data_IF_695054209905
#
_entry.id   IF_695054209905
#
_cell.length_a   1.000
_cell.length_b   1.000
_cell.length_c   1.000
_cell.angle_alpha   90.00
_cell.angle_beta   90.00
_cell.angle_gamma   90.00
#
_symmetry.space_group_name_H-M   'P 1'
#
loop_
_entity.id
_entity.type
_entity.pdbx_description
1 polymer ?
#
# COMPACT_ATOMS: atom_id res chain seq x y z
N UNK A 1 3.52 28.02 -1.72
CA UNK A 1 4.51 27.37 -2.31
C UNK A 1 4.19 25.90 -2.66
N UNK A 2 4.17 25.43 -3.45
CA UNK A 2 3.81 23.74 -3.95
C UNK A 2 4.92 23.43 -3.38
N UNK A 3 4.79 22.69 -2.60
CA UNK A 3 4.94 21.21 -1.47
C UNK A 3 6.21 20.33 -2.47
N UNK A 4 6.70 20.70 -3.36
CA UNK A 4 7.84 19.25 -4.01
C UNK A 4 8.25 18.94 -3.40
N UNK A 5 8.06 17.75 -3.25
CA UNK A 5 9.31 16.82 -2.72
C UNK A 5 9.72 15.94 -3.77
N UNK A 6 11.30 16.02 -3.35
CA UNK A 6 11.85 15.22 -4.38
C UNK A 6 12.22 13.67 -3.61
N UNK A 7 12.18 12.02 -4.04
CA UNK A 7 12.67 11.18 -3.80
C UNK A 7 13.50 11.17 -4.92
N UNK A 8 14.57 10.46 -4.07
CA UNK A 8 16.26 10.71 -4.49
C UNK A 8 16.46 8.50 -3.55
N UNK A 9 17.04 8.02 -4.62
CA UNK A 9 17.68 6.29 -4.57
C UNK A 9 19.43 6.77 -4.66
N UNK A 10 20.24 6.84 -3.75
CA UNK A 10 21.26 6.35 -3.31
C UNK A 10 22.42 5.79 -4.41
N UNK A 11 21.37 4.73 -5.24
CA UNK A 11 22.49 4.11 -5.90
C UNK A 11 22.10 4.93 -7.44
N UNK A 12 21.71 5.89 -7.46
CA UNK A 12 21.44 6.30 -8.94
C UNK A 12 21.03 7.91 -8.97
N UNK A 13 21.12 8.04 -7.78
CA UNK A 13 22.35 9.95 -7.76
C UNK A 13 22.89 10.18 -6.60
N UNK A 14 24.18 9.41 -6.96
CA UNK A 14 25.34 9.72 -6.40
C UNK A 14 25.88 10.82 -6.33
N UNK A 15 25.82 11.72 -7.92
CA UNK A 15 25.82 12.86 -7.96
C UNK A 15 25.38 13.99 -6.93
N UNK A 16 24.14 14.19 -6.60
CA UNK A 16 23.17 15.04 -5.85
C UNK A 16 23.76 14.76 -4.44
N UNK A 17 24.03 13.31 -3.81
CA UNK A 17 23.97 13.30 -2.55
C UNK A 17 25.61 13.67 -2.16
N UNK A 18 26.76 13.90 -3.34
CA UNK A 18 28.00 14.11 -2.79
C UNK A 18 27.37 15.82 -3.16
N UNK A 19 27.03 16.47 -4.45
CA UNK A 19 26.73 17.65 -3.83
C UNK A 19 26.19 18.29 -2.19
N UNK A 20 25.80 17.42 -1.77
CA UNK A 20 25.30 17.79 -0.70
C UNK A 20 26.32 17.52 0.86
N UNK A 21 27.29 17.10 0.22
CA UNK A 21 28.41 16.75 1.21
C UNK A 21 29.46 18.07 1.33
N UNK A 22 28.50 19.43 1.55
CA UNK A 22 29.50 20.54 1.83
C UNK A 22 28.59 21.54 2.69
N UNK A 23 29.01 21.93 3.71
CA UNK A 23 28.36 22.93 4.44
C UNK A 23 27.74 23.77 3.72
N UNK A 24 28.51 24.82 2.70
CA UNK A 24 28.64 25.94 2.02
C UNK A 24 27.09 25.93 1.01
N UNK A 25 27.18 24.37 0.69
CA UNK A 25 25.96 24.09 -0.42
C UNK A 25 24.74 23.95 0.35
N UNK A 26 24.57 23.19 1.81
CA UNK A 26 23.65 22.74 2.53
C UNK A 26 23.08 23.92 2.84
N UNK A 27 24.01 25.07 3.56
CA UNK A 27 23.67 26.50 4.06
C UNK A 27 23.16 27.14 2.98
N UNK A 28 23.64 27.32 1.49
CA UNK A 28 22.70 28.15 0.80
C UNK A 28 21.16 27.74 0.27
N UNK A 29 21.26 26.03 0.34
CA UNK A 29 19.97 25.14 0.29
C UNK A 29 18.91 26.09 1.62
N UNK A 30 19.29 25.95 3.11
CA UNK A 30 18.42 26.57 3.82
C UNK A 30 18.00 27.95 3.41
N UNK A 31 18.86 28.35 3.11
CA UNK A 31 18.60 29.95 3.24
C UNK A 31 17.29 30.80 1.75
N UNK A 32 17.67 29.45 0.49
CA UNK A 32 17.13 29.50 -0.24
C UNK A 32 15.19 29.05 -0.10
N UNK A 33 15.63 28.43 0.56
CA UNK A 33 14.18 27.49 1.27
C UNK A 33 13.38 28.58 2.27
N UNK A 34 14.01 28.81 3.75
CA UNK A 34 13.26 29.71 4.28
C UNK A 34 13.17 31.16 4.10
N UNK A 35 13.98 31.94 3.42
CA UNK A 35 14.06 32.89 3.03
C UNK A 35 13.38 33.13 1.42
N UNK A 36 13.19 32.35 0.61
CA UNK A 36 13.13 32.31 -0.73
C UNK A 36 14.40 32.71 -1.58
N UNK A 37 13.75 32.86 -3.31
CA UNK A 37 14.81 33.07 -4.22
C UNK A 37 15.60 34.56 -4.00
N UNK A 38 16.62 33.82 -4.24
CA UNK A 38 17.80 35.23 -4.36
C UNK A 38 19.18 35.00 -5.37
N UNK A 39 19.49 36.29 -5.69
CA UNK A 39 20.15 36.29 -6.64
C UNK A 39 21.53 35.68 -5.94
N UNK A 40 23.08 35.63 -6.73
CA UNK A 40 24.17 35.45 -6.11
C UNK A 40 24.98 36.03 -5.10
N UNK A 41 24.58 37.21 -4.97
CA UNK A 41 24.85 39.07 -4.71
C UNK A 41 24.24 38.82 -3.08
N UNK A 42 23.29 38.31 -3.15
CA UNK A 42 22.57 38.21 -2.06
C UNK A 42 23.15 36.88 -1.05
N UNK A 43 23.17 36.10 -1.87
CA UNK A 43 23.36 34.76 -1.39
C UNK A 43 24.47 35.23 -0.31
N UNK A 44 25.93 35.47 -1.57
CA UNK A 44 26.81 35.78 -0.72
C UNK A 44 27.05 36.96 0.45
N UNK A 45 25.97 38.17 -0.02
CA UNK A 45 26.13 39.30 0.93
C UNK A 45 25.96 38.19 2.68
N UNK A 46 24.49 37.61 2.47
CA UNK A 46 23.69 36.98 3.78
C UNK A 46 24.62 35.57 4.32
N UNK A 47 25.33 35.00 3.38
CA UNK A 47 26.30 34.11 4.22
C UNK A 47 27.37 34.24 4.64
N UNK A 48 28.18 35.50 3.96
CA UNK A 48 28.95 35.89 4.70
C UNK A 48 30.25 35.96 3.71
N UNK A 49 30.24 35.16 2.47
CA UNK A 49 30.91 34.39 2.01
C UNK A 49 31.12 35.28 0.11
N UNK A 50 32.91 34.90 -0.59
CA UNK A 50 32.71 35.69 -1.06
C UNK A 50 31.96 35.19 -2.96
N UNK A 51 31.74 36.29 -3.56
CA UNK A 51 30.70 35.86 -4.45
C UNK A 51 31.11 34.73 -5.52
N UNK A 52 32.77 34.37 -5.79
CA UNK A 52 33.05 33.74 -6.69
C UNK A 52 32.67 32.26 -5.97
N UNK A 53 33.19 31.89 -4.62
CA UNK A 53 32.85 31.01 -4.04
C UNK A 53 31.43 30.38 -3.99
N UNK A 54 30.40 31.13 -3.62
CA UNK A 54 28.98 31.25 -3.71
C UNK A 54 28.38 30.51 -5.36
N UNK A 55 29.25 31.70 -6.09
CA UNK A 55 28.84 31.02 -7.61
C UNK A 55 29.26 29.85 -8.09
N UNK A 56 30.43 29.48 -7.44
CA UNK A 56 30.99 28.07 -7.54
C UNK A 56 29.82 26.72 -7.13
N UNK A 57 29.73 26.94 -5.84
CA UNK A 57 28.75 26.22 -5.23
C UNK A 57 27.41 25.88 -5.88
N UNK A 58 26.56 27.23 -6.12
CA UNK A 58 25.72 27.77 -6.69
C UNK A 58 25.56 26.48 -7.86
N UNK A 59 26.54 26.68 -8.93
CA UNK A 59 26.61 25.94 -10.11
C UNK A 59 26.82 24.13 -10.05
N UNK A 60 27.37 24.17 -9.04
CA UNK A 60 27.32 22.23 -8.69
C UNK A 60 25.94 21.78 -8.10
N UNK A 61 25.25 22.61 -7.84
CA UNK A 61 23.79 22.18 -6.70
C UNK A 61 22.29 22.52 -8.10
N UNK A 62 22.94 23.76 -9.18
CA UNK A 62 22.42 23.41 -10.28
C UNK A 62 22.46 22.11 -11.36
N UNK A 63 24.07 21.83 -11.68
CA UNK A 63 24.25 20.73 -12.13
C UNK A 63 23.32 19.34 -12.05
N UNK A 64 23.44 19.27 -10.65
CA UNK A 64 22.60 18.18 -10.27
C UNK A 64 20.58 18.48 -10.09
N UNK A 65 20.69 19.67 -10.18
CA UNK A 65 18.85 20.21 -10.25
C UNK A 65 18.36 19.99 -8.87
N UNK A 66 19.34 21.10 -8.36
CA UNK A 66 18.90 21.32 -6.94
C UNK A 66 18.23 22.70 -6.48
N UNK A 67 19.42 23.14 -7.39
CA UNK A 67 19.02 24.79 -7.99
C UNK A 67 18.34 24.79 -9.02
N UNK A 68 17.57 25.60 -9.64
CA UNK A 68 17.14 26.56 -10.49
C UNK A 68 16.99 27.63 -10.67
N UNK A 69 17.74 28.27 -11.91
CA UNK A 69 17.85 29.51 -11.97
C UNK A 69 17.14 30.66 -13.24
N UNK A 70 16.53 31.37 -13.00
CA UNK A 70 15.88 32.06 -13.97
C UNK A 70 16.09 33.62 -14.14
N UNK A 71 16.35 34.32 -15.21
CA UNK A 71 16.93 35.73 -15.77
C UNK A 71 15.07 36.31 -15.31
N UNK A 72 15.98 37.29 -14.70
CA UNK A 72 14.67 38.54 -14.28
C UNK A 72 15.41 39.54 -15.02
N UNK A 73 14.20 40.84 -15.17
CA UNK A 73 15.16 42.40 -15.79
C UNK A 73 15.15 42.43 -13.83
N UNK A 74 16.47 43.41 -13.88
CA UNK A 74 17.02 44.00 -12.68
C UNK A 74 16.75 45.73 -13.12
N UNK A 75 16.91 46.71 -11.63
CA UNK A 75 17.07 48.26 -12.37
C UNK A 75 18.18 48.34 -13.31
N UNK A 76 19.48 47.79 -12.86
CA UNK A 76 20.39 47.77 -14.39
C UNK A 76 20.84 46.42 -14.55
N UNK A 77 20.24 45.88 -16.09
CA UNK A 77 20.20 44.89 -16.95
C UNK A 77 19.38 43.74 -16.41
N UNK A 78 19.53 42.10 -16.59
CA UNK A 78 19.21 41.61 -16.24
C UNK A 78 20.03 40.51 -15.53
N UNK A 79 19.33 39.81 -14.24
CA UNK A 79 19.94 39.45 -12.95
C UNK A 79 19.26 37.72 -13.02
N UNK A 80 20.16 36.93 -12.48
CA UNK A 80 19.68 35.48 -12.10
C UNK A 80 19.42 34.85 -10.77
N UNK A 81 18.07 34.58 -10.54
CA UNK A 81 17.45 34.20 -9.34
C UNK A 81 17.34 33.03 -9.29
N UNK A 82 18.04 32.12 -8.19
CA UNK A 82 18.19 31.19 -7.72
C UNK A 82 16.83 30.53 -6.61
N UNK A 83 16.69 29.58 -7.57
CA UNK A 83 15.01 28.76 -6.28
C UNK A 83 15.81 27.63 -5.67
N UNK A 84 15.36 27.28 -4.97
CA UNK A 84 15.43 25.46 -4.37
C UNK A 84 14.42 24.72 -5.52
N UNK A 85 14.69 24.03 -5.88
CA UNK A 85 13.19 22.78 -6.88
C UNK A 85 12.74 21.46 -5.75
N UNK A 86 12.70 22.14 -4.47
CA UNK A 86 12.45 21.43 -3.88
C UNK A 86 11.94 21.61 -2.27
N UNK A 87 10.98 21.34 -1.14
CA UNK A 87 11.07 21.50 -0.34
C UNK A 87 11.85 20.79 1.10
N UNK A 88 11.44 19.39 0.84
CA UNK A 88 11.28 18.14 1.09
C UNK A 88 12.82 16.91 0.60
N UNK A 89 13.85 16.53 0.80
CA UNK A 89 14.51 15.68 -0.02
C UNK A 89 14.52 14.05 1.17
N UNK A 90 13.80 12.97 0.00
CA UNK A 90 13.58 11.99 1.00
C UNK A 90 14.22 10.93 0.46
N UNK A 91 16.05 10.15 1.40
CA UNK A 91 16.50 9.80 0.66
C UNK A 91 16.28 7.98 0.79
N UNK A 92 15.37 7.20 -0.07
CA UNK A 92 14.95 6.06 -0.22
C UNK A 92 15.78 4.78 -0.58
N UNK A 93 16.03 3.94 0.02
CA UNK A 93 16.88 3.02 -1.23
C UNK A 93 16.22 2.12 -1.16
N UNK A 94 16.06 2.21 -2.73
CA UNK A 94 14.97 1.16 -3.55
C UNK A 94 15.65 -0.14 -3.50
N UNK A 95 14.88 -1.32 -2.99
CA UNK A 95 15.48 -2.72 -3.40
C UNK A 95 15.42 -2.96 -4.63
N UNK A 96 16.66 -2.80 -4.83
CA UNK A 96 17.65 -2.76 -6.58
C UNK A 96 18.36 -4.58 -5.99
N UNK A 97 17.51 -5.62 -5.82
CA UNK A 97 17.11 -6.64 -6.61
C UNK A 97 16.93 -6.33 -7.81
N UNK A 98 17.54 -6.67 -8.77
CA UNK A 98 17.52 -7.37 -10.22
C UNK A 98 16.17 -8.41 -9.72
N UNK A 99 14.98 -8.21 -10.22
CA UNK A 99 14.23 -9.28 -10.44
C UNK A 99 15.36 -10.35 -11.60
N UNK A 100 15.87 -10.80 -10.76
CA UNK A 100 15.92 -12.30 -10.41
C UNK A 100 15.06 -13.05 -10.80
N UNK A 101 14.74 -13.91 -11.64
CA UNK A 101 13.64 -14.60 -11.47
C UNK A 101 13.44 -15.17 -10.16
N UNK A 102 12.25 -14.72 -9.46
CA UNK A 102 12.44 -15.39 -8.26
C UNK A 102 11.51 -15.93 -7.92
N UNK A 103 10.90 -16.57 -9.19
CA UNK A 103 10.08 -17.37 -9.30
C UNK A 103 8.66 -17.38 -8.29
N UNK A 104 8.35 -16.22 -8.25
CA UNK A 104 7.57 -15.39 -7.93
C UNK A 104 6.59 -14.19 -8.56
N UNK A 105 5.71 -13.92 -8.79
CA UNK A 105 4.86 -12.99 -9.47
C UNK A 105 4.05 -12.31 -8.41
N UNK A 106 4.00 -11.25 -8.06
CA UNK A 106 3.12 -10.94 -7.10
C UNK A 106 2.34 -9.78 -6.99
N UNK A 107 0.98 -10.17 -6.66
CA UNK A 107 0.44 -8.67 -6.84
C UNK A 107 -0.53 -8.25 -5.18
N UNK A 108 -0.78 -7.28 -5.46
CA UNK A 108 -1.33 -6.48 -3.90
C UNK A 108 -2.47 -6.15 -4.35
N UNK A 109 -3.41 -6.44 -4.05
CA UNK A 109 -5.09 -5.84 -4.54
C UNK A 109 -5.91 -4.81 -3.10
N UNK A 110 -5.65 -3.89 -3.77
CA UNK A 110 -6.51 -2.73 -2.53
C UNK A 110 -8.19 -3.11 -2.42
N UNK A 111 -8.28 -3.12 -0.80
CA UNK A 111 -9.69 -3.60 -0.35
C UNK A 111 -10.41 -3.94 -0.82
N UNK A 112 -10.78 -2.10 -1.75
CA UNK A 112 -11.76 -1.24 -2.02
C UNK A 112 -12.30 -1.90 -3.69
N UNK A 113 -11.03 -2.60 -4.15
CA UNK A 113 -10.86 -2.92 -5.54
C UNK A 113 -12.03 -4.40 -5.92
N UNK A 114 -12.99 -4.76 -5.22
CA UNK A 114 -13.53 -5.72 -5.41
C UNK A 114 -14.60 -5.60 -6.73
N UNK A 115 -14.37 -6.33 -7.83
CA UNK A 115 -15.61 -6.44 -8.86
C UNK A 115 -16.56 -6.95 -8.60
N UNK A 116 -17.57 -7.55 -7.36
CA UNK A 116 -18.34 -8.36 -7.17
C UNK A 116 -18.74 -8.47 -5.76
N UNK A 117 -19.83 -8.32 -5.32
CA UNK A 117 -19.88 -8.31 -3.83
C UNK A 117 -21.44 -8.29 -3.18
N UNK A 118 -21.89 -9.18 -2.38
CA UNK A 118 -23.37 -9.23 -2.23
C UNK A 118 -23.13 -9.43 -0.66
N UNK A 119 -23.47 -8.16 0.27
CA UNK A 119 -23.36 -8.36 1.55
C UNK A 119 -24.41 -8.11 2.35
N UNK A 120 -24.52 -8.57 3.63
CA UNK A 120 -25.76 -8.05 4.64
C UNK A 120 -25.09 -7.68 5.92
N UNK A 121 -26.02 -6.67 6.29
CA UNK A 121 -25.86 -5.73 7.52
C UNK A 121 -25.73 -6.74 8.73
N UNK A 122 -25.06 -6.48 9.65
CA UNK A 122 -24.35 -5.10 9.97
C UNK A 122 -23.18 -5.56 9.01
N UNK A 123 -22.44 -4.18 8.26
CA UNK A 123 -21.75 -4.06 7.43
C UNK A 123 -21.08 -2.58 7.41
N UNK A 124 -19.81 -2.30 6.70
CA UNK A 124 -19.35 -1.33 6.48
C UNK A 124 -18.04 -1.09 5.78
N UNK A 125 -17.65 0.16 5.68
CA UNK A 125 -15.93 0.48 5.04
C UNK A 125 -15.65 1.62 5.94
N UNK A 126 -14.34 1.66 5.93
CA UNK A 126 -13.79 2.40 6.60
C UNK A 126 -12.28 2.94 5.94
N UNK A 127 -11.66 3.92 5.85
CA UNK A 127 -11.04 4.61 5.22
C UNK A 127 -9.21 4.87 6.30
N UNK A 128 -8.41 5.26 6.41
CA UNK A 128 -7.89 5.96 6.97
C UNK A 128 -7.66 6.91 7.58
N UNK A 129 -9.21 7.62 7.32
CA UNK A 129 -9.08 9.16 7.91
C UNK A 129 -10.66 9.02 8.10
N UNK A 130 -11.47 7.90 8.09
CA UNK A 130 -12.69 8.09 8.40
C UNK A 130 -13.69 6.90 7.72
N UNK A 131 -15.08 7.04 8.40
CA UNK A 131 -16.00 5.81 7.49
C UNK A 131 -16.50 6.53 6.13
N UNK A 132 -16.32 5.33 5.35
CA UNK A 132 -16.72 5.57 4.19
C UNK A 132 -18.24 5.15 4.38
N UNK A 133 -19.31 6.40 3.38
CA UNK A 133 -20.59 6.05 3.56
C UNK A 133 -21.69 5.72 4.43
N UNK A 134 -22.16 5.26 4.67
CA UNK A 134 -22.90 4.76 5.46
C UNK A 134 -22.83 3.31 6.13
N UNK A 135 -23.31 3.31 7.97
CA UNK A 135 -23.16 2.02 8.18
C UNK A 135 -24.21 1.06 7.82
N UNK A 136 -23.97 -0.03 8.03
CA UNK A 136 -25.36 -0.98 8.15
C UNK A 136 -26.37 -0.88 7.05
N UNK A 137 -24.99 -0.13 5.62
CA UNK A 137 -26.40 -0.11 4.74
C UNK A 137 -25.68 -0.54 3.69
N UNK A 138 -25.67 -1.88 3.10
CA UNK A 138 -25.28 -2.75 2.29
C UNK A 138 -25.09 -1.99 0.36
N UNK A 139 -25.87 -0.92 0.15
CA UNK A 139 -25.15 0.17 -0.91
C UNK A 139 -24.08 0.41 -0.44
N UNK A 140 -23.97 0.87 0.46
CA UNK A 140 -22.41 1.50 0.66
C UNK A 140 -21.37 1.17 0.01
N UNK A 141 -21.14 -0.35 -0.33
CA UNK A 141 -19.77 -0.83 -1.23
C UNK A 141 -20.27 -0.80 -2.29
N UNK A 142 -21.35 0.00 -3.27
CA UNK A 142 -20.99 0.40 -4.47
C UNK A 142 -20.73 2.13 -4.59
N UNK A 143 -20.16 2.67 -3.65
CA UNK A 143 -19.43 4.19 -2.94
C UNK A 143 -18.37 4.45 -3.69
N UNK A 144 -18.12 5.33 -4.49
CA UNK A 144 -16.99 5.56 -4.59
C UNK A 144 -15.60 5.63 -4.11
N UNK A 145 -15.95 6.27 -3.06
CA UNK A 145 -14.78 6.49 -1.80
C UNK A 145 -14.20 4.69 -1.44
N UNK A 146 -14.64 3.92 -1.85
CA UNK A 146 -14.53 2.58 -1.32
C UNK A 146 -13.32 2.41 -2.03
N UNK A 147 -12.36 2.82 -2.83
CA UNK A 147 -11.16 2.97 -3.34
C UNK A 147 -10.48 3.56 -1.98
N UNK A 148 -10.57 3.97 -1.35
CA UNK A 148 -9.94 3.94 0.07
C UNK A 148 -9.79 3.31 1.32
N UNK A 149 -10.43 2.38 0.89
CA UNK A 149 -10.85 1.16 2.45
C UNK A 149 -9.59 0.37 2.31
N UNK A 150 -9.33 0.53 3.96
CA UNK A 150 -8.36 -0.22 4.42
C UNK A 150 -8.91 -1.30 5.79
N UNK A 151 -10.44 -1.05 5.81
CA UNK A 151 -11.31 -1.78 6.63
C UNK A 151 -12.27 -2.13 5.64
N UNK A 152 -12.98 -3.32 5.57
CA UNK A 152 -14.20 -3.52 5.52
C UNK A 152 -15.02 -4.82 5.92
N UNK A 153 -15.88 -4.91 6.13
CA UNK A 153 -16.66 -5.67 7.26
C UNK A 153 -18.27 -6.22 6.64
N UNK A 154 -18.78 -6.95 6.89
CA UNK A 154 -20.24 -7.34 6.67
C UNK A 154 -20.13 -9.14 7.63
N UNK A 155 -21.80 -9.23 8.15
CA UNK A 155 -22.31 -10.48 8.38
C UNK A 155 -22.64 -11.75 7.68
N UNK A 156 -22.74 -11.71 6.26
CA UNK A 156 -22.79 -12.68 5.32
C UNK A 156 -23.11 -11.92 3.79
N UNK A 157 -23.09 -12.82 3.12
CA UNK A 157 -22.34 -12.51 1.65
C UNK A 157 -20.93 -12.70 1.18
N UNK A 158 -20.46 -12.00 0.28
CA UNK A 158 -18.94 -12.52 -0.17
C UNK A 158 -18.92 -10.89 -0.64
N UNK A 159 -17.23 -10.62 -1.12
CA UNK A 159 -16.74 -9.55 -1.77
C UNK A 159 -15.78 -10.78 -2.37
N UNK A 160 -15.49 -10.44 -4.12
CA UNK A 160 -14.92 -10.77 -4.80
C UNK A 160 -13.53 -10.44 -5.50
N UNK A 161 -12.70 -10.36 -5.90
CA UNK A 161 -11.74 -9.87 -6.52
C UNK A 161 -10.89 -10.44 -8.04
N UNK A 162 -11.03 -9.92 -8.70
CA UNK A 162 -10.05 -10.30 -10.00
C UNK A 162 -8.81 -9.37 -9.69
N UNK A 163 -7.81 -10.78 -10.09
CA UNK A 163 -6.14 -10.37 -10.01
C UNK A 163 -5.72 -10.79 -11.32
N UNK A 164 -5.11 -9.51 -11.76
CA UNK A 164 -4.51 -10.01 -13.31
C UNK A 164 -3.80 -11.54 -12.84
N UNK A 165 -3.84 -12.23 -14.20
CA UNK A 165 -2.97 -13.90 -14.47
C UNK A 165 -2.13 -13.86 -15.16
N UNK A 166 -0.84 -13.00 -14.32
CA UNK A 166 0.44 -12.46 -15.07
C UNK A 166 1.43 -13.60 -15.40
N UNK A 167 1.00 -14.64 -14.81
CA UNK A 167 2.02 -16.32 -15.15
C UNK A 167 1.72 -15.94 -16.47
N UNK A 168 0.02 -16.19 -17.18
CA UNK A 168 0.09 -16.26 -18.30
C UNK A 168 0.62 -15.43 -19.65
N UNK A 169 0.55 -13.89 -19.00
CA UNK A 169 1.28 -12.91 -19.61
C UNK A 169 2.75 -13.26 -19.81
N UNK A 170 3.38 -13.72 -18.80
CA UNK A 170 4.71 -14.16 -19.09
C UNK A 170 5.21 -15.38 -19.66
N UNK A 171 4.24 -16.28 -20.03
CA UNK A 171 4.37 -17.81 -20.34
C UNK A 171 4.99 -18.37 -19.60
N UNK A 172 4.26 -18.35 -18.10
CA UNK A 172 5.01 -18.80 -16.93
C UNK A 172 4.31 -20.35 -16.41
N UNK A 173 4.83 -21.07 -16.07
CA UNK A 173 4.34 -21.92 -15.59
C UNK A 173 3.99 -21.94 -14.03
N UNK A 174 3.04 -22.33 -13.36
CA UNK A 174 2.77 -22.16 -12.16
C UNK A 174 2.95 -23.69 -11.04
N UNK A 175 3.76 -23.04 -10.63
CA UNK A 175 4.20 -24.30 -9.34
C UNK A 175 3.25 -24.27 -8.09
N UNK A 176 2.88 -22.83 -7.34
CA UNK A 176 2.49 -23.08 -6.20
C UNK A 176 1.34 -21.50 -6.59
N UNK A 177 0.73 -21.75 -5.72
CA UNK A 177 -0.33 -20.26 -5.50
C UNK A 177 -0.45 -20.30 -4.54
N UNK A 178 -0.21 -18.49 -3.80
CA UNK A 178 -0.28 -18.01 -2.50
C UNK A 178 -1.06 -16.75 -1.77
N UNK A 179 -1.61 -17.25 -1.28
CA UNK A 179 -3.04 -15.92 -1.01
C UNK A 179 -2.98 -15.59 0.83
N UNK A 180 -2.70 -14.35 0.79
CA UNK A 180 -2.17 -14.09 2.29
C UNK A 180 -3.26 -12.47 2.67
N UNK A 181 -3.95 -12.71 3.51
CA UNK A 181 -4.80 -11.33 4.06
C UNK A 181 -5.36 -11.33 5.77
N UNK A 182 -5.25 -10.37 5.84
CA UNK A 182 -5.46 -10.14 7.62
C UNK A 182 -6.95 -10.03 7.87
N UNK A 183 -7.67 -10.79 8.80
CA UNK A 183 -8.63 -11.69 9.10
C UNK A 183 -9.45 -11.53 9.91
N UNK A 184 -10.35 -10.97 10.48
CA UNK A 184 -10.84 -11.85 12.00
C UNK A 184 -12.52 -11.94 11.78
N UNK A 185 -13.42 -12.42 12.72
CA UNK A 185 -14.59 -12.30 12.31
C UNK A 185 -15.04 -10.76 13.34
N UNK A 186 -16.54 -10.50 12.52
CA UNK A 186 -17.45 -9.38 13.09
C UNK A 186 -18.12 -9.81 13.92
N UNK A 187 -18.40 -8.43 15.23
CA UNK A 187 -19.28 -8.32 15.60
C UNK A 187 -20.00 -6.96 16.22
N UNK A 188 -21.04 -6.24 16.96
CA UNK A 188 -21.08 -4.71 16.79
C UNK A 188 -20.16 -4.78 18.40
N UNK A 189 -19.21 -4.12 18.51
CA UNK A 189 -18.34 -3.75 19.63
C UNK A 189 -17.21 -4.77 19.42
N UNK A 190 -16.65 -5.31 19.81
CA UNK A 190 -15.64 -6.49 19.84
C UNK A 190 -16.35 -7.60 20.70
N UNK A 191 -15.39 -8.82 20.45
CA UNK A 191 -15.57 -10.07 21.31
C UNK A 191 -14.48 -11.42 21.43
N UNK A 192 -13.84 -11.52 21.77
CA UNK A 192 -12.88 -12.76 21.94
C UNK A 192 -13.34 -13.51 22.05
N UNK A 193 -14.85 -14.79 22.06
CA UNK A 193 -15.23 -15.58 21.21
C UNK A 193 -16.59 -15.39 20.76
N UNK A 194 -16.51 -15.23 19.83
CA UNK A 194 -17.36 -15.09 18.43
C UNK A 194 -16.91 -15.91 17.44
N UNK A 195 -16.85 -16.99 17.04
CA UNK A 195 -16.62 -17.55 16.18
C UNK A 195 -17.32 -17.52 14.86
N UNK A 196 -16.38 -17.52 13.19
CA UNK A 196 -17.01 -17.29 12.31
C UNK A 196 -16.71 -18.23 10.87
N UNK A 197 -17.07 -18.94 10.34
CA UNK A 197 -16.54 -19.46 9.31
C UNK A 197 -16.73 -18.87 7.93
N UNK A 198 -15.59 -18.37 7.89
CA UNK A 198 -14.74 -17.95 6.55
C UNK A 198 -13.94 -18.61 5.46
N UNK A 199 -15.17 -18.58 4.26
CA UNK A 199 -14.90 -19.01 3.20
C UNK A 199 -13.99 -18.34 2.31
N UNK A 200 -13.04 -19.22 1.55
CA UNK A 200 -11.98 -18.85 0.19
C UNK A 200 -12.08 -19.55 -0.71
N UNK A 201 -12.80 -18.85 -1.48
CA UNK A 201 -12.67 -19.56 -3.28
C UNK A 201 -11.42 -18.93 -4.17
N UNK A 202 -10.74 -19.05 -4.74
CA UNK A 202 -10.11 -19.20 -6.31
C UNK A 202 -10.62 -19.95 -7.13
N UNK A 203 -10.80 -19.03 -8.17
CA UNK A 203 -11.82 -19.55 -9.86
C UNK A 203 -13.09 -20.14 -9.28
N UNK A 204 -14.29 -19.95 -8.23
CA UNK A 204 -15.12 -20.81 -8.27
C UNK A 204 -14.51 -22.29 -7.10
N UNK A 205 -13.89 -22.22 -7.21
CA UNK A 205 -13.35 -23.57 -6.25
C UNK A 205 -12.84 -22.98 -4.77
N UNK A 206 -13.67 -23.72 -3.82
CA UNK A 206 -13.24 -23.23 -2.21
C UNK A 206 -12.21 -24.27 -2.03
N UNK A 207 -10.96 -23.31 -1.51
CA UNK A 207 -10.00 -23.85 -1.10
C UNK A 207 -9.73 -23.96 0.52
N UNK A 208 -10.77 -23.11 1.43
CA UNK A 208 -10.66 -23.29 2.79
C UNK A 208 -11.81 -22.83 3.15
N UNK A 209 -12.38 -23.54 4.32
CA UNK A 209 -13.33 -22.60 5.34
C UNK A 209 -12.80 -22.31 6.69
N UNK A 210 -12.41 -21.69 7.12
CA UNK A 210 -12.00 -21.20 8.36
C UNK A 210 -12.25 -21.25 8.79
N UNK A 211 -12.42 -21.45 10.54
CA UNK A 211 -13.60 -20.52 11.80
C UNK A 211 -12.69 -19.76 12.19
N UNK A 212 -12.36 -18.52 12.05
CA UNK A 212 -11.62 -17.09 12.75
C UNK A 212 -12.48 -17.45 14.09
N UNK A 213 -11.92 -17.55 15.30
CA UNK A 213 -12.17 -17.44 16.54
C UNK A 213 -12.49 -16.17 17.08
N UNK A 214 -12.52 -15.25 17.10
CA UNK A 214 -12.87 -13.79 17.66
C UNK A 214 -12.81 -12.84 16.50
N UNK A 215 -13.22 -11.25 17.33
CA UNK A 215 -13.51 -9.98 17.09
C UNK A 215 -12.67 -9.36 18.35
N UNK A 216 -11.27 -8.37 17.13
CA UNK A 216 -10.20 -8.28 18.12
C UNK A 216 -10.22 -6.55 18.59
N UNK A 217 -10.77 -5.98 19.99
CA UNK A 217 -10.62 -4.76 19.62
C UNK A 217 -9.81 -4.09 21.73
N UNK A 218 -9.04 -5.06 21.74
CA UNK A 218 -8.64 -5.13 23.35
C UNK A 218 -6.94 -4.50 23.19
N UNK A 219 -6.69 -3.82 22.29
CA UNK A 219 -5.70 -2.60 22.03
C UNK A 219 -5.64 -2.25 20.63
N UNK A 220 -5.01 -1.29 20.25
CA UNK A 220 -4.91 -0.66 19.12
C UNK A 220 -4.57 -1.36 17.91
N UNK A 221 -4.70 -1.95 16.57
CA UNK A 221 -3.74 -2.08 15.55
C UNK A 221 -2.47 -1.52 15.28
N UNK A 222 -1.59 -2.69 15.33
CA UNK A 222 -0.09 -1.48 15.01
C UNK A 222 -0.60 -0.36 14.11
N UNK A 223 -1.21 -0.33 12.67
CA UNK A 223 -1.65 0.14 11.70
C UNK A 223 -2.96 0.99 11.74
N UNK A 224 -3.86 0.45 12.63
CA UNK A 224 -5.48 1.08 12.84
C UNK A 224 -5.50 2.43 13.19
N UNK A 225 -6.02 3.54 12.68
CA UNK A 225 -6.25 4.93 12.81
C UNK A 225 -6.52 5.19 14.27
N UNK A 226 -6.11 6.21 14.53
CA UNK A 226 -6.44 6.85 16.11
C UNK A 226 -8.16 7.19 16.27
N UNK A 227 -8.73 7.83 14.77
CA UNK A 227 -10.07 7.61 15.05
C UNK A 227 -11.11 6.75 15.00
N UNK A 228 -9.96 5.39 14.71
CA UNK A 228 -11.31 4.35 14.97
C UNK A 228 -11.19 4.21 16.00
N UNK A 229 -12.29 3.55 16.97
CA UNK A 229 -12.50 3.48 18.36
C UNK A 229 -11.79 2.15 18.60
N UNK A 230 -11.77 1.68 19.77
CA UNK A 230 -11.19 0.41 20.39
C UNK A 230 -12.54 -0.58 20.56
N UNK A 231 -13.68 0.16 20.67
CA UNK A 231 -15.21 -0.86 20.60
C UNK A 231 -15.27 -1.41 18.80
N UNK A 232 -14.73 -0.81 17.64
CA UNK A 232 -14.37 -1.39 16.33
C UNK A 232 -13.25 -2.49 16.56
N UNK A 233 -13.51 -3.03 16.02
CA UNK A 233 -12.14 -4.21 15.23
C UNK A 233 -11.08 -3.25 14.75
N UNK A 234 -10.22 -3.50 15.28
CA UNK A 234 -8.55 -3.18 15.96
C UNK A 234 -7.81 -3.96 14.96
N UNK A 235 -7.77 -5.46 14.48
CA UNK A 235 -6.88 -5.96 14.15
C UNK A 235 -7.22 -7.82 13.59
N UNK A 236 -6.77 -7.96 12.50
CA UNK A 236 -7.02 -9.55 12.81
C UNK A 236 -5.64 -10.73 12.70
N UNK A 237 -6.12 -11.57 11.91
CA UNK A 237 -5.17 -12.82 12.07
C UNK A 237 -4.60 -12.97 10.30
N UNK A 238 -3.28 -12.91 10.56
CA UNK A 238 -3.12 -13.30 9.22
C UNK A 238 -2.99 -14.80 8.44
N UNK A 239 -3.72 -14.54 8.16
CA UNK A 239 -4.06 -15.47 7.00
C UNK A 239 -3.35 -16.34 6.25
N UNK A 240 -2.53 -17.25 5.78
CA UNK A 240 -2.01 -17.98 4.52
C UNK A 240 -2.40 -19.01 4.25
N UNK A 241 -2.95 -18.84 2.77
CA UNK A 241 -3.29 -20.36 1.93
C UNK A 241 -2.41 -20.59 0.86
N UNK A 242 -1.68 -21.83 0.83
CA UNK A 242 -0.65 -21.91 -0.38
C UNK A 242 -1.25 -23.32 -1.07
N UNK A 243 -1.71 -23.13 -2.15
CA UNK A 243 -2.51 -24.23 -2.79
C UNK A 243 -0.91 -24.38 -4.14
N UNK A 244 -1.09 -25.98 -3.86
CA UNK A 244 -0.03 -26.63 -4.78
C UNK A 244 -0.91 -27.84 -5.83
N UNK A 245 0.06 -28.46 -6.25
CA UNK A 245 -0.65 -29.55 -7.14
C UNK A 245 -0.55 -31.14 -6.17
N UNK A 246 -0.23 -30.94 -5.13
CA UNK A 246 -0.95 -32.05 -3.92
C UNK A 246 -1.96 -31.84 -2.63
N UNK A 247 -2.51 -30.18 -2.82
CA UNK A 247 -3.78 -29.39 -2.62
C UNK A 247 -3.61 -28.02 -1.85
N UNK A 248 -4.25 -27.82 -1.07
CA UNK A 248 -4.11 -26.41 -0.18
C UNK A 248 -3.73 -26.71 1.02
N UNK A 249 -2.67 -25.69 1.66
CA UNK A 249 -2.43 -25.41 2.99
C UNK A 249 -2.68 -23.85 3.56
N UNK A 250 -3.46 -23.64 4.84
CA UNK A 250 -3.40 -23.07 5.79
C UNK A 250 -2.04 -23.06 6.69
N UNK A 251 -1.35 -22.63 6.72
CA UNK A 251 -0.25 -22.41 8.30
C UNK A 251 0.51 -23.56 8.42
N UNK A 252 0.54 -24.18 6.67
CA UNK A 252 1.31 -25.62 6.73
C UNK A 252 0.11 -27.01 7.27
N UNK A 253 -0.87 -26.54 7.37
CA UNK A 253 -1.80 -27.50 7.66
C UNK A 253 -2.64 -27.71 6.23
N UNK A 254 -2.79 -29.09 6.25
CA UNK A 254 -3.71 -28.97 5.00
C UNK A 254 -5.03 -29.13 4.74
N UNK A 255 -5.52 -28.36 4.18
CA UNK A 255 -7.43 -27.97 4.40
C UNK A 255 -8.03 -28.46 3.54
N UNK A 256 -7.76 -28.32 2.39
CA UNK A 256 -8.70 -28.91 1.28
C UNK A 256 -7.69 -29.68 0.46
N UNK A 257 -8.41 -30.39 -0.26
CA UNK A 257 -7.74 -31.07 -1.54
C UNK A 257 -7.74 -30.26 -2.64
N UNK A 258 -8.56 -29.57 -2.97
CA UNK A 258 -8.10 -28.44 -3.98
C UNK A 258 -7.17 -28.18 -4.46
N UNK A 259 -6.32 -28.40 -5.47
CA UNK A 259 -4.99 -27.92 -6.20
C UNK A 259 -4.72 -27.35 -7.21
N UNK A 260 -3.87 -26.80 -7.88
CA UNK A 260 -3.41 -26.08 -8.73
C UNK A 260 -4.34 -26.63 -10.19
N UNK A 261 -4.40 -27.93 -10.49
CA UNK A 261 -4.83 -28.50 -11.75
C UNK A 261 -6.90 -27.80 -11.26
N UNK A 262 -7.07 -28.18 -10.27
CA UNK A 262 -8.51 -27.46 -10.18
C UNK A 262 -9.21 -25.92 -10.43
N UNK A 263 -7.55 -25.38 -10.05
CA UNK A 263 -7.97 -23.71 -10.13
C UNK A 263 -7.86 -23.44 -12.01
N UNK A 264 -7.63 -24.33 -12.92
CA UNK A 264 -7.71 -23.95 -14.05
C UNK A 264 -7.17 -22.75 -14.71
N UNK A 265 -5.97 -22.23 -13.91
CA UNK A 265 -5.13 -20.90 -14.30
C UNK A 265 -4.88 -20.67 -15.80
N UNK A 266 -4.13 -21.74 -16.21
CA UNK A 266 -4.17 -21.29 -18.00
C UNK A 266 -5.32 -21.43 -19.00
N UNK A 267 -6.79 -21.60 -18.52
CA UNK A 267 -8.00 -20.81 -19.19
C UNK A 267 -8.74 -19.80 -18.88
N UNK A 268 -8.15 -19.38 -17.96
CA UNK A 268 -8.49 -17.55 -17.35
C UNK A 268 -7.32 -16.63 -17.70
N UNK A 269 -7.79 -15.62 -18.07
CA UNK A 269 -6.84 -14.29 -18.50
C UNK A 269 -6.42 -13.46 -16.86
N UNK A 270 -7.81 -13.80 -15.53
CA UNK A 270 -7.47 -13.40 -14.25
C UNK A 270 -7.80 -14.48 -13.42
N UNK A 271 -7.05 -14.35 -12.05
CA UNK A 271 -7.50 -15.28 -11.25
C UNK A 271 -8.35 -14.47 -9.63
N UNK A 272 -10.16 -15.02 -10.40
CA UNK A 272 -10.87 -14.63 -9.06
C UNK A 272 -10.96 -15.16 -7.74
N UNK A 273 -10.84 -14.38 -7.05
CA UNK A 273 -10.74 -14.81 -5.15
C UNK A 273 -11.89 -14.27 -4.57
N UNK A 274 -13.25 -14.95 -4.18
CA UNK A 274 -13.83 -14.97 -3.19
C UNK A 274 -13.94 -15.45 -1.79
N UNK A 275 -14.16 -13.92 -1.05
CA UNK A 275 -13.97 -14.60 0.33
C UNK A 275 -15.53 -14.08 0.91
N UNK A 276 -16.14 -14.59 2.39
CA UNK A 276 -17.07 -14.36 2.53
C UNK A 276 -17.72 -15.43 3.81
N UNK A 277 -18.81 -15.09 4.50
CA UNK A 277 -19.31 -16.08 5.03
C UNK A 277 -20.90 -16.18 4.48
N UNK A 278 -20.98 -17.92 4.27
CA UNK A 278 -21.92 -18.55 3.56
C UNK A 278 -23.48 -18.01 4.37
N UNK A 279 -24.35 -18.06 3.92
CA UNK A 279 -26.10 -18.42 4.07
C UNK A 279 -25.84 -19.62 5.15
N UNK A 280 -25.23 -20.48 5.18
CA UNK A 280 -25.86 -21.78 5.65
C UNK A 280 -24.82 -22.03 6.82
N UNK A 281 -24.00 -21.11 6.72
CA UNK A 281 -22.60 -21.21 8.18
C UNK A 281 -22.95 -21.45 9.12
N UNK A 282 -22.04 -22.88 9.66
CA UNK A 282 -22.68 -23.12 11.18
C UNK A 282 -22.16 -22.18 12.19
N UNK A 283 -21.19 -20.93 11.76
CA UNK A 283 -20.42 -19.70 13.10
C UNK A 283 -20.55 -18.37 11.87
N UNK A 284 -22.28 -17.94 11.76
CA UNK A 284 -22.18 -17.03 11.00
C UNK A 284 -21.68 -15.33 11.60
N UNK A 285 -20.19 -15.73 12.47
CA UNK A 285 -20.00 -14.84 13.04
C UNK A 285 -19.67 -13.78 12.27
N UNK A 286 -19.92 -12.96 10.85
CA UNK A 286 -19.34 -11.88 10.54
C UNK A 286 -17.67 -12.10 9.69
N UNK A 287 -17.32 -11.02 8.93
CA UNK A 287 -16.09 -10.99 8.61
C UNK A 287 -15.60 -9.57 8.72
N UNK A 288 -14.26 -9.32 9.14
CA UNK A 288 -13.67 -8.30 8.65
C UNK A 288 -11.78 -8.67 7.97
N UNK A 289 -11.79 -7.81 6.70
CA UNK A 289 -10.99 -8.03 6.39
C UNK A 289 -9.85 -6.62 6.44
N UNK A 290 -8.86 -6.78 7.11
CA UNK A 290 -7.73 -5.55 6.87
C UNK A 290 -7.05 -5.57 5.74
N UNK A 291 -6.88 -4.09 5.37
CA UNK A 291 -5.65 -3.99 4.26
C UNK A 291 -5.52 -3.02 4.23
N UNK A 292 -4.50 -1.93 3.52
CA UNK A 292 -3.47 -0.91 3.90
C UNK A 292 -3.91 0.25 4.94
N UNK A 293 -3.22 0.38 5.76
CA UNK A 293 -3.40 1.22 6.78
C UNK A 293 -4.24 0.80 7.68
N UNK A 294 -4.70 -0.46 8.07
CA UNK A 294 -5.43 -0.92 9.19
C UNK A 294 -4.47 -2.04 9.40
N UNK A 295 -5.22 -2.71 10.99
CA UNK A 295 -4.94 -4.06 11.69
C UNK A 295 -3.20 -3.72 11.97
N UNK A 296 -3.08 -5.26 11.90
CA UNK A 296 -1.42 -5.77 12.61
C UNK A 296 -0.28 -5.47 11.17
N UNK A 297 -0.97 -5.59 10.20
CA UNK A 297 0.13 -6.29 8.60
C UNK A 297 -0.11 -4.95 8.04
N UNK A 298 -0.95 -3.83 7.53
CA UNK A 298 -1.06 -2.68 6.96
C UNK A 298 -0.61 -3.50 5.14
N UNK A 299 -1.11 -4.70 5.09
CA UNK A 299 -1.03 -5.19 3.89
C UNK A 299 -2.63 -5.35 3.39
N UNK A 300 -2.66 -5.22 1.78
CA UNK A 300 -4.04 -5.62 1.22
C UNK A 300 -3.61 -7.04 0.66
N UNK A 301 -4.98 -7.65 0.04
CA UNK A 301 -5.08 -8.71 -0.30
C UNK A 301 -4.11 -9.04 -1.61
N UNK A 302 -2.58 -9.77 -0.76
CA UNK A 302 -1.50 -10.15 -1.68
C UNK A 302 -1.91 -11.51 -1.84
N UNK A 303 -2.04 -12.06 -3.50
CA UNK A 303 -1.89 -13.00 -4.05
C UNK A 303 -0.03 -13.17 -4.89
N UNK A 304 0.29 -14.47 -4.80
CA UNK A 304 2.01 -14.73 -5.54
C UNK A 304 1.28 -16.07 -6.23
N UNK A 305 1.92 -16.26 -7.57
CA UNK A 305 2.22 -17.07 -8.30
C UNK A 305 3.46 -17.60 -8.09
N UNK A 306 3.83 -18.52 -7.87
CA UNK A 306 5.48 -19.59 -7.81
C UNK A 306 5.60 -19.62 -9.01
N UNK A 307 6.33 -19.60 -9.85
CA UNK A 307 6.67 -20.11 -10.75
C UNK A 307 7.06 -21.36 -10.95
N UNK A 308 6.98 -22.70 -11.24
CA UNK A 308 7.46 -24.02 -11.55
C UNK A 308 9.08 -24.12 -11.96
#
# INVERSE_FOLDING_TARGET
MSNEIMVVDPLERLDLLKSLASEVRVRILDLLHRKGPKNVNQVAEELGLPQSTISANIQVLVDVGLIETKSQKARKGSQKVCYSTFSELVVVFKDRTPAQDIGVIEVAMPLGLYTRCEVSAPCGLCSKDGVIGLLDVPDTFLDPDRMRAGLLWFTRGFVEYQFPNNATLANAKVGGLELAMELSSEVPGTSKDWPSDITVAINGHEIDTWTAPADYGDKRGKHTPGWWKLAGSQYGDLAHWRVTNNGTYRNNNKVSKCSLADLELERHRSIRIRIGVKEDARHPGGINIFGSGFGNYSNDIVLRLLKA
#
